data_IF_995906963539
#
_entry.id   IF_995906963539
#
_cell.length_a   1.000
_cell.length_b   1.000
_cell.length_c   1.000
_cell.angle_alpha   90.00
_cell.angle_beta   90.00
_cell.angle_gamma   90.00
#
_symmetry.space_group_name_H-M   'P 1'
#
loop_
_entity.id
_entity.type
_entity.pdbx_description
1 polymer ?
#
# COMPACT_ATOMS: atom_id res chain seq x y z
N UNK A 1 21.04 -5.73 1.49
CA UNK A 1 19.72 -5.61 0.71
C UNK A 1 19.44 -4.66 0.09
N UNK A 2 18.40 -5.06 -1.45
CA UNK A 2 18.32 -4.04 -2.12
C UNK A 2 16.70 -4.31 -1.12
N UNK A 3 15.88 -2.69 -0.73
CA UNK A 3 14.83 -2.44 0.06
C UNK A 3 13.66 -2.36 -1.11
N UNK A 4 13.80 -1.83 -2.33
CA UNK A 4 12.90 -1.14 -3.46
C UNK A 4 11.59 -2.61 -3.79
N UNK A 5 12.36 -3.71 -3.58
CA UNK A 5 11.82 -5.13 -4.15
C UNK A 5 10.50 -5.08 -2.98
N UNK A 6 10.74 -5.63 -1.79
CA UNK A 6 9.97 -5.79 -0.66
C UNK A 6 9.05 -4.45 -0.97
N UNK A 7 9.39 -3.49 -0.62
CA UNK A 7 8.64 -2.02 -0.63
C UNK A 7 7.58 -2.25 -2.12
N UNK A 8 8.08 -2.40 -3.26
CA UNK A 8 7.06 -2.39 -4.25
C UNK A 8 5.68 -3.97 -4.19
N UNK A 9 6.44 -4.74 -3.65
CA UNK A 9 5.28 -5.94 -2.88
C UNK A 9 4.45 -5.68 -2.24
N UNK A 10 4.68 -4.83 -1.40
CA UNK A 10 4.32 -4.29 0.00
C UNK A 10 3.13 -3.23 -0.38
N UNK A 11 3.89 -2.30 -1.49
CA UNK A 11 2.81 -1.36 -2.09
C UNK A 11 1.52 -1.91 -2.80
N UNK A 12 1.82 -3.30 -4.43
CA UNK A 12 0.96 -3.85 -4.80
C UNK A 12 -0.41 -4.44 -4.18
N UNK A 13 0.31 -5.54 -3.35
CA UNK A 13 -0.57 -6.01 -2.28
C UNK A 13 -1.55 -4.86 -1.51
N UNK A 14 -0.75 -3.84 -0.83
CA UNK A 14 -1.95 -2.99 -0.45
C UNK A 14 -2.91 -2.03 -1.77
N UNK A 15 -2.52 -2.21 -2.55
CA UNK A 15 -3.31 -1.51 -3.26
C UNK A 15 -3.98 -2.91 -4.05
N UNK A 16 -3.68 -4.11 -3.95
CA UNK A 16 -4.83 -4.81 -4.29
C UNK A 16 -6.25 -5.52 -3.28
N UNK A 17 -5.32 -4.35 -1.93
CA UNK A 17 -6.74 -5.05 -0.67
C UNK A 17 -7.66 -3.66 -0.71
N UNK A 18 -6.72 -2.66 -1.13
CA UNK A 18 -7.30 -1.18 -1.55
C UNK A 18 -8.93 -1.62 -2.69
N UNK A 19 -8.18 -2.08 -3.97
CA UNK A 19 -9.71 -2.70 -4.75
C UNK A 19 -10.69 -3.35 -4.03
N UNK A 20 -10.08 -4.67 -2.97
CA UNK A 20 -11.13 -5.12 -2.96
C UNK A 20 -12.12 -4.36 -1.36
N UNK A 21 -10.96 -3.83 -0.80
CA UNK A 21 -12.05 -2.58 0.54
C UNK A 21 -13.18 -1.98 -0.38
N UNK A 22 -12.70 -1.09 -1.54
CA UNK A 22 -13.61 -0.36 -2.55
C UNK A 22 -14.80 -1.00 -2.74
N UNK A 23 -14.84 -2.71 -3.01
CA UNK A 23 -15.99 -3.65 -3.49
C UNK A 23 -16.59 -4.15 -2.72
N UNK A 24 -16.27 -4.16 -1.21
CA UNK A 24 -16.63 -4.54 -0.24
C UNK A 24 -18.05 -4.25 0.33
N UNK A 25 -19.04 -4.70 0.63
CA UNK A 25 -20.27 -4.32 1.20
C UNK A 25 -21.13 -3.77 0.40
N UNK A 26 -21.07 -4.01 -1.34
CA UNK A 26 -21.72 -2.86 -1.85
C UNK A 26 -22.50 -3.86 -2.74
N UNK A 27 -22.40 -5.70 -2.76
CA UNK A 27 -23.13 -7.15 -3.32
C UNK A 27 -23.34 -7.29 -2.61
N UNK A 28 -24.59 -8.15 -2.51
CA UNK A 28 -25.84 -8.86 -1.39
C UNK A 28 -25.54 -10.21 -2.23
N UNK A 29 -24.82 -10.61 -3.29
CA UNK A 29 -24.85 -11.75 -4.10
C UNK A 29 -24.10 -12.84 -3.16
N UNK A 30 -24.42 -14.59 -2.67
CA UNK A 30 -23.79 -15.50 -2.13
C UNK A 30 -22.40 -15.76 -2.21
N UNK A 31 -22.58 -15.79 -4.04
CA UNK A 31 -21.21 -16.30 -4.79
C UNK A 31 -20.93 -14.86 -5.71
N UNK A 32 -19.55 -14.44 -4.98
CA UNK A 32 -18.91 -13.33 -5.11
C UNK A 32 -17.66 -13.41 -5.59
N UNK A 33 -16.86 -14.38 -5.72
CA UNK A 33 -15.28 -14.89 -5.46
C UNK A 33 -14.81 -14.01 -6.81
N UNK A 34 -15.44 -13.83 -7.86
CA UNK A 34 -15.24 -13.75 -9.34
C UNK A 34 -15.39 -12.13 -9.29
N UNK A 35 -16.11 -11.59 -8.90
CA UNK A 35 -16.45 -9.37 -8.24
C UNK A 35 -15.13 -9.61 -7.53
N UNK A 36 -15.26 -10.01 -6.06
CA UNK A 36 -13.50 -9.43 -5.39
C UNK A 36 -12.84 -9.71 -5.90
N UNK A 37 -12.30 -10.92 -6.85
CA UNK A 37 -11.40 -10.90 -7.87
C UNK A 37 -10.75 -9.54 -8.86
N UNK A 38 -11.80 -9.42 -9.39
CA UNK A 38 -11.94 -8.03 -9.75
C UNK A 38 -11.71 -6.87 -10.00
N UNK A 39 -12.43 -6.75 -8.24
CA UNK A 39 -12.06 -5.53 -8.08
C UNK A 39 -10.83 -5.36 -7.14
N UNK A 40 -10.16 -6.55 -7.13
CA UNK A 40 -8.45 -6.52 -6.48
C UNK A 40 -8.05 -6.53 -7.36
N UNK A 41 -7.80 -6.87 -9.12
CA UNK A 41 -6.99 -6.55 -10.08
C UNK A 41 -7.46 -4.98 -10.18
N UNK A 42 -8.48 -4.23 -10.53
CA UNK A 42 -8.23 -2.85 -10.67
C UNK A 42 -7.57 -2.39 -9.62
N UNK A 43 -7.52 -2.53 -8.03
CA UNK A 43 -7.13 -1.91 -7.09
C UNK A 43 -5.29 -2.07 -7.55
N UNK A 44 -5.05 -3.40 -7.61
CA UNK A 44 -4.00 -3.67 -8.21
C UNK A 44 -2.43 -3.05 -9.48
N UNK A 45 -3.98 -2.54 -10.47
CA UNK A 45 -3.57 -1.85 -11.75
C UNK A 45 -3.47 -0.41 -11.29
N UNK A 46 -4.64 0.08 -10.67
CA UNK A 46 -4.79 1.89 -10.72
C UNK A 46 -3.05 1.77 -9.45
N UNK A 47 -3.00 0.77 -8.70
CA UNK A 47 -1.57 0.82 -7.61
C UNK A 47 -0.85 0.89 -8.50
N UNK A 48 -0.13 -0.17 -9.02
CA UNK A 48 1.02 -0.32 -10.09
C UNK A 48 0.92 0.87 -10.91
N UNK A 49 0.50 1.63 -11.46
CA UNK A 49 0.20 2.85 -12.27
C UNK A 49 0.72 3.84 -11.42
N UNK A 50 0.49 3.72 -10.15
CA UNK A 50 0.41 4.88 -9.11
C UNK A 50 2.28 4.82 -8.58
N UNK A 51 2.40 3.69 -8.25
CA UNK A 51 3.84 3.68 -8.00
C UNK A 51 5.21 3.69 -9.02
N UNK A 52 4.55 3.76 -9.80
CA UNK A 52 5.23 4.44 -10.84
C UNK A 52 6.18 5.81 -10.31
N UNK A 53 5.00 6.76 -10.00
CA UNK A 53 5.56 8.21 -9.51
C UNK A 53 6.60 8.30 -8.72
N UNK A 54 6.58 7.52 -7.51
CA UNK A 54 8.00 7.17 -6.43
C UNK A 54 9.55 6.34 -7.38
N UNK A 55 9.02 5.32 -8.30
CA UNK A 55 9.59 5.02 -8.88
C UNK A 55 10.28 6.36 -9.50
N UNK A 56 9.86 6.59 -10.67
CA UNK A 56 10.05 8.31 -11.57
C UNK A 56 11.00 8.32 -10.33
N UNK A 57 10.76 9.54 -8.99
CA UNK A 57 11.06 10.65 -8.41
C UNK A 57 12.82 9.69 -8.16
N UNK A 58 12.48 8.28 -7.38
CA UNK A 58 13.81 7.97 -7.18
C UNK A 58 14.70 8.31 -8.11
N UNK A 59 14.45 7.54 -9.64
CA UNK A 59 15.39 7.33 -10.50
C UNK A 59 15.91 9.13 -10.68
N UNK A 60 14.51 10.22 -10.86
CA UNK A 60 14.80 11.63 -11.19
C UNK A 60 16.21 11.65 -10.28
N UNK A 61 16.09 11.71 -8.66
CA UNK A 61 16.78 11.92 -7.59
C UNK A 61 18.30 10.99 -8.13
N UNK A 62 18.61 10.07 -8.57
CA UNK A 62 19.46 9.71 -8.73
C UNK A 62 20.69 10.28 -10.02
N UNK A 63 19.57 10.65 -11.05
CA UNK A 63 20.11 11.00 -12.30
C UNK A 63 20.36 12.39 -12.19
N UNK A 64 19.80 13.30 -11.48
CA UNK A 64 20.42 14.70 -10.90
C UNK A 64 21.46 14.66 -10.13
N UNK A 65 21.93 13.63 -9.36
CA UNK A 65 22.79 13.59 -8.16
C UNK A 65 24.24 13.69 -9.09
N UNK A 66 25.20 14.61 -8.07
CA UNK A 66 26.34 14.54 -8.55
C UNK A 66 27.52 13.56 -8.12
N UNK A 67 27.11 12.53 -7.03
CA UNK A 67 27.41 11.05 -6.34
C UNK A 67 26.51 10.43 -7.03
N UNK A 68 25.97 9.78 -7.64
CA UNK A 68 24.57 8.46 -7.54
C UNK A 68 24.65 7.26 -6.73
N UNK A 69 26.24 7.16 -6.21
CA UNK A 69 26.32 5.60 -5.42
C UNK A 69 26.03 6.30 -4.15
N UNK A 70 26.53 7.72 -3.70
CA UNK A 70 26.00 8.11 -2.07
C UNK A 70 24.45 8.15 -2.25
N UNK A 71 24.21 8.92 -3.24
CA UNK A 71 22.47 9.27 -3.14
C UNK A 71 22.23 7.35 -3.29
N UNK A 72 22.08 6.52 -3.39
CA UNK A 72 21.30 5.31 -3.96
C UNK A 72 21.80 4.69 -2.75
N UNK A 73 23.01 5.04 -1.80
CA UNK A 73 22.86 4.40 -0.84
C UNK A 73 22.36 4.94 0.58
N UNK A 74 22.19 6.74 0.84
CA UNK A 74 20.81 7.67 1.30
C UNK A 74 19.47 7.14 1.22
N UNK A 75 19.17 6.54 -0.33
CA UNK A 75 17.60 6.01 -0.64
C UNK A 75 17.38 4.66 0.05
N UNK A 76 18.65 3.73 0.19
CA UNK A 76 18.51 2.35 0.72
C UNK A 76 18.24 2.66 1.93
N UNK A 77 19.17 3.11 2.84
CA UNK A 77 19.19 2.84 4.25
C UNK A 77 17.75 3.96 4.62
N UNK A 78 17.37 4.78 4.07
CA UNK A 78 16.06 5.30 4.15
C UNK A 78 15.09 4.53 3.88
N UNK A 79 15.23 3.56 2.66
CA UNK A 79 14.25 2.38 2.33
C UNK A 79 13.82 1.58 3.39
N UNK A 80 14.94 0.85 4.45
CA UNK A 80 15.04 -0.01 5.14
C UNK A 80 14.32 0.47 5.94
N UNK A 81 14.45 2.07 6.89
CA UNK A 81 13.44 2.63 7.58
C UNK A 81 11.91 2.19 7.60
N UNK A 82 11.84 2.04 6.03
CA UNK A 82 10.17 2.08 5.34
C UNK A 82 9.59 0.68 5.73
N UNK A 83 10.51 -0.43 5.48
CA UNK A 83 10.55 -1.93 5.87
C UNK A 83 9.50 -2.66 7.34
N UNK A 84 10.16 -1.96 8.28
CA UNK A 84 9.41 -2.50 9.25
C UNK A 84 8.33 -2.01 9.66
N UNK A 85 7.91 -0.34 9.35
CA UNK A 85 6.06 -0.11 9.67
C UNK A 85 5.44 -0.78 8.98
N UNK A 86 5.79 -1.12 7.51
CA UNK A 86 4.58 -1.29 6.15
C UNK A 86 4.69 -2.81 6.05
N UNK A 87 6.22 -3.46 6.65
CA UNK A 87 6.38 -5.37 6.77
C UNK A 87 5.11 -5.54 7.75
N UNK A 88 4.94 -5.05 9.13
CA UNK A 88 4.11 -5.46 10.42
C UNK A 88 2.53 -5.11 9.20
N UNK A 89 2.53 -4.18 8.87
CA UNK A 89 0.96 -3.41 8.74
C UNK A 89 1.08 -4.85 7.87
N UNK A 90 1.78 -5.30 6.25
CA UNK A 90 1.09 -6.14 5.47
C UNK A 90 1.00 -7.27 6.07
N UNK A 91 1.65 -7.64 6.96
CA UNK A 91 1.30 -9.13 7.88
C UNK A 91 0.20 -8.65 8.49
N UNK A 92 -0.55 -8.11 9.42
CA UNK A 92 -1.62 -8.24 9.79
C UNK A 92 -2.65 -8.04 8.83
N UNK A 93 -2.83 -7.20 7.63
CA UNK A 93 -3.73 -7.54 6.68
C UNK A 93 -3.56 -8.59 6.07
N UNK A 94 -2.11 -9.60 5.62
CA UNK A 94 -2.28 -10.83 4.92
C UNK A 94 -3.14 -11.84 5.97
N UNK A 95 -2.94 -11.57 7.58
CA UNK A 95 -3.27 -12.60 8.22
C UNK A 95 -4.63 -12.63 8.55
N UNK A 96 -5.33 -11.09 8.53
CA UNK A 96 -6.74 -11.10 8.24
C UNK A 96 -7.62 -11.06 7.06
N UNK A 97 -6.82 -11.40 5.87
CA UNK A 97 -7.41 -12.31 5.18
C UNK A 97 -7.50 -13.75 4.72
N UNK A 98 -6.72 -14.21 5.23
CA UNK A 98 -6.10 -15.26 5.54
C UNK A 98 -7.29 -16.04 5.90
N UNK A 99 -7.74 -15.36 7.79
CA UNK A 99 -8.54 -15.63 8.21
C UNK A 99 -10.07 -15.30 7.64
N UNK A 100 -10.09 -14.40 6.70
CA UNK A 100 -11.23 -14.16 5.64
C UNK A 100 -11.81 -15.59 5.06
N UNK A 101 -10.22 -16.30 4.23
CA UNK A 101 -11.00 -17.07 3.73
C UNK A 101 -11.17 -18.41 3.97
N UNK A 102 -10.12 -18.38 5.10
CA UNK A 102 -10.03 -19.77 6.23
C UNK A 102 -11.73 -19.91 6.89
N UNK A 103 -11.86 -18.88 7.26
CA UNK A 103 -12.78 -19.17 8.81
C UNK A 103 -14.50 -19.47 8.14
N UNK A 104 -14.96 -20.04 8.62
CA UNK A 104 -16.79 -19.80 8.63
C UNK A 104 -17.38 -18.57 8.82
N UNK A 105 -18.10 -18.26 7.64
CA UNK A 105 -18.64 -17.23 7.82
C UNK A 105 -18.97 -16.23 8.90
N UNK A 106 -19.50 -16.58 10.17
CA UNK A 106 -19.68 -15.78 11.52
C UNK A 106 -17.80 -15.03 11.97
N UNK A 107 -17.09 -15.98 12.06
CA UNK A 107 -15.91 -15.60 12.07
C UNK A 107 -15.44 -14.86 10.76
N UNK A 108 -15.60 -15.25 9.68
CA UNK A 108 -15.28 -14.20 8.51
C UNK A 108 -15.08 -12.64 8.57
N UNK A 109 -16.51 -12.56 8.91
CA UNK A 109 -17.48 -11.56 9.26
C UNK A 109 -17.03 -10.56 10.15
N UNK A 110 -16.12 -11.55 11.83
CA UNK A 110 -15.28 -10.74 12.51
C UNK A 110 -14.20 -10.29 12.15
N UNK A 111 -13.44 -10.93 11.63
CA UNK A 111 -12.31 -10.78 11.33
C UNK A 111 -11.92 -9.77 10.45
N UNK A 112 -12.75 -9.23 9.46
CA UNK A 112 -13.35 -8.05 8.65
C UNK A 112 -13.83 -7.03 9.48
N UNK A 113 -14.59 -6.96 10.41
CA UNK A 113 -14.80 -5.53 11.22
C UNK A 113 -13.63 -5.85 11.94
N UNK A 114 -12.84 -6.42 12.32
CA UNK A 114 -11.81 -6.36 13.48
C UNK A 114 -10.30 -5.63 13.37
N UNK A 115 -10.19 -6.66 11.97
CA UNK A 115 -9.03 -6.53 10.89
C UNK A 115 -9.00 -5.25 10.16
N UNK A 116 -9.69 -5.28 9.03
CA UNK A 116 -10.37 -4.54 8.36
C UNK A 116 -10.95 -2.83 8.43
N UNK A 117 -11.42 -3.03 9.30
CA UNK A 117 -12.16 -1.79 10.30
C UNK A 117 -11.07 -0.88 10.53
N UNK A 118 -10.04 -1.37 11.49
CA UNK A 118 -9.16 -0.42 11.94
C UNK A 118 -7.67 -0.34 11.31
N UNK A 119 -7.70 -1.12 10.18
CA UNK A 119 -6.76 -1.24 9.04
C UNK A 119 -6.59 -0.25 8.45
N UNK A 120 -7.80 -0.22 8.26
CA UNK A 120 -8.33 1.28 7.27
C UNK A 120 -8.03 2.51 7.59
N UNK A 121 -8.22 2.77 8.67
CA UNK A 121 -7.60 3.80 9.53
C UNK A 121 -6.28 4.16 9.90
N UNK A 122 -5.41 3.17 10.24
CA UNK A 122 -3.92 2.60 10.44
C UNK A 122 -3.25 3.43 9.34
N UNK A 123 -3.62 3.29 7.63
CA UNK A 123 -2.50 3.73 6.93
C UNK A 123 -2.07 4.99 7.28
N UNK A 124 -2.82 5.99 7.16
CA UNK A 124 -1.93 7.14 7.27
C UNK A 124 -1.05 7.17 8.45
N UNK A 125 -1.15 6.51 9.44
CA UNK A 125 -0.23 6.48 10.57
C UNK A 125 1.07 5.44 10.06
N UNK A 126 0.87 4.65 9.83
CA UNK A 126 1.67 3.81 9.28
C UNK A 126 2.99 4.33 8.65
N UNK A 127 2.15 5.43 7.29
CA UNK A 127 3.17 5.76 5.89
C UNK A 127 3.22 7.11 7.13
N UNK A 128 3.19 7.68 8.23
CA UNK A 128 3.70 8.80 9.25
C UNK A 128 4.67 8.26 9.91
N UNK A 129 4.66 6.90 10.36
CA UNK A 129 5.74 6.07 11.39
C UNK A 129 6.86 5.61 10.14
N UNK A 130 5.96 5.29 9.34
CA UNK A 130 7.33 5.14 8.00
C UNK A 130 8.31 5.76 7.51
N UNK A 131 8.17 7.40 7.59
CA UNK A 131 8.55 8.49 6.99
C UNK A 131 9.14 8.78 8.45
N UNK A 132 8.68 8.39 9.52
CA UNK A 132 9.73 8.94 10.85
C UNK A 132 10.68 7.51 10.82
N UNK A 133 10.79 6.65 10.68
CA UNK A 133 11.89 6.06 10.17
C UNK A 133 12.69 5.73 9.28
N UNK A 134 12.24 6.23 8.37
CA UNK A 134 13.28 6.62 7.22
C UNK A 134 14.00 7.87 7.75
N UNK A 135 13.71 8.62 7.99
CA UNK A 135 14.52 9.88 8.93
C UNK A 135 15.38 9.07 10.48
N UNK A 136 15.40 8.66 10.71
CA UNK A 136 16.00 7.45 11.57
C UNK A 136 17.01 7.16 11.51
N UNK A 137 16.53 6.64 10.13
CA UNK A 137 17.41 5.22 9.36
C UNK A 137 18.76 6.10 8.47
N UNK A 138 18.77 7.42 8.15
CA UNK A 138 19.45 8.75 7.53
C UNK A 138 19.28 8.88 6.27
N UNK A 139 18.01 8.31 5.97
CA UNK A 139 17.63 9.02 4.58
C UNK A 139 17.51 10.09 3.82
N UNK A 140 17.92 10.83 5.01
CA UNK A 140 17.73 12.12 4.37
C UNK A 140 16.44 13.12 3.85
N UNK A 141 16.74 14.26 3.23
CA UNK A 141 15.47 15.21 2.45
C UNK A 141 15.00 14.01 1.39
N UNK A 142 15.94 13.38 0.11
CA UNK A 142 15.66 12.88 -0.84
C UNK A 142 14.82 11.98 -0.76
N UNK A 143 15.21 10.22 0.93
CA UNK A 143 14.13 9.57 1.19
C UNK A 143 13.01 9.76 1.78
N UNK A 144 12.77 11.28 2.29
CA UNK A 144 11.62 11.68 2.91
C UNK A 144 10.30 11.96 1.58
N UNK A 145 11.52 12.71 0.68
CA UNK A 145 10.48 12.97 -0.98
C UNK A 145 9.53 11.85 -1.50
N UNK A 146 10.74 11.17 -1.79
CA UNK A 146 10.20 8.94 -2.45
C UNK A 146 9.38 8.91 -1.27
N UNK A 147 9.34 9.16 0.00
CA UNK A 147 8.19 8.22 0.93
C UNK A 147 7.31 9.19 1.02
N UNK A 148 6.78 10.36 0.78
CA UNK A 148 5.66 11.16 0.70
C UNK A 148 4.86 11.53 -0.69
N UNK A 149 5.83 10.95 -1.80
CA UNK A 149 4.95 10.47 -2.81
C UNK A 149 4.64 9.16 -2.87
N UNK A 150 5.97 8.34 -2.44
CA UNK A 150 4.64 6.99 -2.30
C UNK A 150 3.71 6.60 -1.27
N UNK A 151 3.63 6.93 0.02
CA UNK A 151 2.69 7.30 0.84
C UNK A 151 1.04 8.00 -0.09
N UNK A 152 1.35 9.28 -0.54
CA UNK A 152 0.21 10.02 -1.67
C UNK A 152 -0.47 9.30 -2.62
N UNK A 153 0.68 8.21 -3.26
CA UNK A 153 0.04 7.50 -4.25
C UNK A 153 -0.55 5.92 -3.87
N UNK A 154 0.00 5.91 -2.34
CA UNK A 154 -1.06 4.78 -1.84
C UNK A 154 -2.23 4.70 -1.29
N UNK A 155 -2.21 6.20 -0.41
CA UNK A 155 -3.25 6.54 0.02
C UNK A 155 -4.39 6.99 -0.89
N UNK A 156 -4.06 6.98 -2.53
CA UNK A 156 -4.86 7.84 -3.27
C UNK A 156 -5.30 6.38 -4.38
N UNK A 157 -4.92 4.95 -3.94
CA UNK A 157 -5.26 4.21 -4.80
C UNK A 157 -7.15 3.94 -4.31
N UNK A 158 -7.66 3.58 -3.33
CA UNK A 158 -8.68 3.48 -2.80
C UNK A 158 -10.11 4.86 -3.19
N UNK A 159 -9.74 6.05 -2.82
CA UNK A 159 -10.11 7.44 -3.77
C UNK A 159 -10.91 7.32 -5.15
N UNK A 160 -9.54 6.96 -6.16
CA UNK A 160 -9.21 6.45 -7.30
C UNK A 160 -10.10 5.56 -7.73
N UNK A 161 -9.86 4.32 -7.40
CA UNK A 161 -10.88 3.33 -7.59
C UNK A 161 -12.27 3.50 -7.36
N UNK A 162 -12.86 4.18 -5.94
CA UNK A 162 -13.83 4.87 -5.71
C UNK A 162 -14.27 5.21 -7.03
N UNK A 163 -14.40 6.32 -7.34
CA UNK A 163 -14.52 7.71 -7.90
C UNK A 163 -14.80 7.00 -9.20
N UNK A 164 -14.16 6.06 -9.78
CA UNK A 164 -14.13 5.39 -11.33
C UNK A 164 -15.12 4.34 -11.51
N UNK A 165 -15.19 3.15 -10.02
CA UNK A 165 -16.10 2.54 -10.83
C UNK A 165 -17.13 2.21 -10.15
N UNK A 166 -17.47 2.95 -8.82
CA UNK A 166 -18.11 2.70 -8.06
C UNK A 166 -18.74 3.87 -7.27
N UNK A 167 -18.86 4.98 -8.07
CA UNK A 167 -19.63 6.48 -7.48
C UNK A 167 -21.07 6.31 -7.90
N UNK A 168 -22.08 6.61 -7.35
CA UNK A 168 -23.12 6.67 -7.22
C UNK A 168 -23.30 7.81 -8.46
N UNK A 169 -24.01 6.86 -10.24
CA UNK A 169 -24.11 8.32 -10.94
C UNK A 169 -25.76 8.49 -10.55
N UNK A 170 -25.58 9.78 -10.51
CA UNK A 170 -27.08 10.25 -9.82
C UNK A 170 -27.12 10.98 -11.30
#
# INVERSE_FOLDING_TARGET
MNPALPLAALGLVDAAFSGFRAYAGRDARIRKRRAITRASLRGLAVGAALLLAPALTAGGVLLAADDPDRAYAALADGGVGFLLPLGVHALAVALSLAAYLVLPFRASTLATVIGLGPLTLARPLVVAAACGGALLAGGGSASLLVGAVAGAAVLSVEPFVHRRWYAPSY
#
